data_IF_471004750840
#
_entry.id   IF_471004750840
#
_cell.length_a   1.000
_cell.length_b   1.000
_cell.length_c   1.000
_cell.angle_alpha   90.00
_cell.angle_beta   90.00
_cell.angle_gamma   90.00
#
_symmetry.space_group_name_H-M   'P 1'
#
loop_
_entity.id
_entity.type
_entity.pdbx_description
1 polymer ?
#
# COMPACT_ATOMS: atom_id res chain seq x y z
N UNK A 1 -95.28 16.44 -1.12
CA UNK A 1 -95.53 16.84 0.36
C UNK A 1 -94.42 15.66 1.19
N UNK A 2 -93.45 15.88 1.98
CA UNK A 2 -93.27 15.62 3.24
C UNK A 2 -92.58 13.80 3.29
N UNK A 3 -90.99 14.06 3.49
CA UNK A 3 -89.92 13.98 4.30
C UNK A 3 -89.92 12.83 4.91
N UNK A 4 -88.48 12.23 5.15
CA UNK A 4 -88.16 11.50 6.19
C UNK A 4 -87.88 10.01 6.35
N UNK A 5 -86.91 9.30 6.68
CA UNK A 5 -84.94 9.34 6.81
C UNK A 5 -85.10 8.04 6.67
N UNK A 6 -83.62 7.84 6.57
CA UNK A 6 -82.16 7.40 6.68
C UNK A 6 -82.13 6.83 8.50
N UNK A 7 -82.30 4.90 8.21
CA UNK A 7 -81.71 4.63 9.21
C UNK A 7 -80.36 3.57 8.99
N UNK A 8 -79.17 3.78 8.98
CA UNK A 8 -78.23 2.74 8.91
C UNK A 8 -77.35 2.23 10.19
N UNK A 9 -77.50 0.98 10.32
CA UNK A 9 -77.19 0.22 11.63
C UNK A 9 -75.69 -0.78 10.70
N UNK A 10 -74.64 -0.19 11.65
CA UNK A 10 -73.33 -1.20 11.46
C UNK A 10 -72.65 -1.21 12.32
N UNK A 11 -72.37 -2.18 13.27
CA UNK A 11 -71.36 -2.98 14.28
C UNK A 11 -70.24 -1.90 14.62
N UNK A 12 -70.00 -1.62 15.45
CA UNK A 12 -68.82 -1.39 16.34
C UNK A 12 -67.97 -2.49 16.38
N UNK A 13 -66.69 -3.06 15.74
CA UNK A 13 -66.09 -3.70 16.07
C UNK A 13 -64.45 -3.35 16.99
N UNK A 14 -64.80 -3.37 18.64
CA UNK A 14 -63.80 -3.55 19.47
C UNK A 14 -62.19 -4.08 18.74
N UNK A 15 -61.44 -2.76 18.44
CA UNK A 15 -59.83 -3.48 18.62
C UNK A 15 -59.47 -3.29 20.26
N UNK A 16 -58.79 -4.61 20.85
CA UNK A 16 -57.80 -4.92 21.73
C UNK A 16 -56.76 -4.42 21.46
N UNK A 17 -56.04 -3.74 22.26
CA UNK A 17 -54.71 -2.88 22.49
C UNK A 17 -54.06 -5.00 22.25
N UNK A 18 -53.20 -4.89 21.06
CA UNK A 18 -52.42 -6.11 20.38
C UNK A 18 -50.88 -5.86 21.85
N UNK A 19 -50.81 -6.03 22.70
CA UNK A 19 -49.32 -5.96 23.45
C UNK A 19 -48.64 -7.13 22.28
N UNK A 20 -47.50 -6.67 21.77
CA UNK A 20 -46.22 -6.90 21.51
C UNK A 20 -45.60 -7.51 22.64
N UNK A 21 -44.89 -8.69 22.70
CA UNK A 21 -44.04 -9.20 23.73
C UNK A 21 -42.83 -7.99 23.36
N UNK A 22 -42.43 -7.90 25.22
CA UNK A 22 -41.29 -6.91 25.19
C UNK A 22 -39.96 -7.07 24.42
N UNK A 23 -39.64 -6.21 23.61
CA UNK A 23 -38.52 -7.18 22.56
C UNK A 23 -37.11 -6.89 23.86
N UNK A 24 -36.24 -8.03 23.76
CA UNK A 24 -35.17 -8.99 24.66
C UNK A 24 -34.35 -7.58 24.11
N UNK A 25 -33.49 -7.07 25.56
CA UNK A 25 -32.56 -5.99 24.80
C UNK A 25 -31.83 -6.66 23.89
N UNK A 26 -30.61 -5.30 22.85
CA UNK A 26 -30.20 -6.10 21.94
C UNK A 26 -28.79 -6.11 22.61
N UNK A 27 -27.60 -7.30 22.34
CA UNK A 27 -26.34 -7.22 23.25
C UNK A 27 -25.44 -6.15 22.52
N UNK A 28 -24.30 -6.00 23.59
CA UNK A 28 -23.67 -4.79 23.62
C UNK A 28 -22.73 -5.02 22.48
N UNK A 29 -22.01 -6.26 21.72
CA UNK A 29 -21.50 -7.04 20.90
C UNK A 29 -22.18 -7.56 20.00
N UNK A 30 -22.31 -7.75 19.32
CA UNK A 30 -22.90 -8.10 18.23
C UNK A 30 -22.08 -9.00 16.56
N UNK A 31 -21.90 -10.30 16.39
CA UNK A 31 -21.12 -10.99 15.28
C UNK A 31 -21.98 -11.00 14.69
N UNK A 32 -21.50 -11.46 13.53
CA UNK A 32 -22.39 -12.18 12.24
C UNK A 32 -21.41 -12.39 11.02
N UNK A 33 -21.91 -13.75 10.73
CA UNK A 33 -20.82 -14.59 9.46
C UNK A 33 -21.66 -15.15 8.38
N UNK A 34 -21.16 -14.61 7.37
CA UNK A 34 -21.76 -14.76 6.32
C UNK A 34 -20.51 -15.57 4.96
N UNK A 35 -20.93 -17.16 5.29
CA UNK A 35 -19.99 -17.71 3.81
C UNK A 35 -20.46 -18.44 3.02
N UNK A 36 -19.86 -18.80 2.34
CA UNK A 36 -20.31 -20.21 1.19
C UNK A 36 -20.22 -21.87 2.52
N UNK A 37 -21.26 -22.51 1.62
CA UNK A 37 -21.18 -23.72 2.69
C UNK A 37 -19.69 -24.81 2.72
N UNK A 38 -19.00 -24.16 2.19
CA UNK A 38 -17.34 -24.81 1.74
C UNK A 38 -16.71 -24.34 3.38
N UNK A 39 -17.63 -23.28 3.91
CA UNK A 39 -16.46 -22.72 4.99
C UNK A 39 -17.31 -23.12 6.49
N UNK A 40 -16.28 -23.14 7.86
CA UNK A 40 -17.23 -23.57 8.84
C UNK A 40 -18.24 -22.56 8.87
N UNK A 41 -19.23 -23.19 9.95
CA UNK A 41 -20.37 -22.29 10.17
C UNK A 41 -20.23 -21.38 11.08
N UNK A 42 -21.54 -20.45 11.43
CA UNK A 42 -21.40 -19.46 11.96
C UNK A 42 -21.49 -19.38 13.83
N UNK A 43 -21.67 -20.66 13.93
CA UNK A 43 -21.76 -20.99 15.31
C UNK A 43 -20.26 -21.79 15.75
N UNK A 44 -19.52 -22.26 14.98
CA UNK A 44 -18.25 -22.91 15.74
C UNK A 44 -17.27 -21.12 15.16
N UNK A 45 -17.45 -20.65 14.21
CA UNK A 45 -16.91 -19.05 14.17
C UNK A 45 -16.93 -18.15 15.88
N UNK A 46 -18.49 -18.38 15.99
CA UNK A 46 -18.53 -17.77 17.25
C UNK A 46 -18.20 -18.55 18.53
N UNK A 47 -18.12 -19.69 18.30
CA UNK A 47 -17.21 -20.34 19.62
C UNK A 47 -15.86 -20.08 19.49
N UNK A 48 -14.79 -20.20 18.30
CA UNK A 48 -14.04 -19.86 18.34
C UNK A 48 -13.41 -18.41 19.09
N UNK A 49 -14.61 -17.72 18.65
CA UNK A 49 -14.39 -15.99 19.19
C UNK A 49 -14.62 -15.77 20.62
N UNK A 50 -15.54 -16.39 21.23
CA UNK A 50 -15.59 -16.65 22.39
C UNK A 50 -14.71 -16.96 23.31
N UNK A 51 -14.16 -18.52 22.90
CA UNK A 51 -12.53 -18.84 23.19
C UNK A 51 -11.66 -17.92 23.91
N UNK A 52 -11.31 -17.32 22.15
CA UNK A 52 -10.51 -16.01 22.42
C UNK A 52 -10.97 -15.00 23.27
N UNK A 53 -11.74 -14.74 23.84
CA UNK A 53 -12.37 -13.60 24.42
C UNK A 53 -12.55 -14.36 26.24
N UNK A 54 -12.29 -15.70 25.80
CA UNK A 54 -12.71 -15.98 27.23
C UNK A 54 -13.93 -15.93 27.92
N UNK A 55 -15.33 -16.14 27.25
CA UNK A 55 -16.25 -15.86 28.07
C UNK A 55 -17.63 -15.34 26.56
N UNK A 56 -19.11 -15.85 27.06
CA UNK A 56 -19.68 -15.74 25.51
C UNK A 56 -20.05 -13.83 25.59
N UNK A 57 -20.48 -13.92 24.29
CA UNK A 57 -20.39 -12.75 23.34
C UNK A 57 -21.51 -11.56 24.30
N UNK A 58 -22.79 -12.35 24.32
CA UNK A 58 -24.21 -11.92 25.40
C UNK A 58 -23.77 -11.56 26.51
N UNK A 59 -22.73 -11.84 27.34
CA UNK A 59 -22.27 -11.41 28.57
C UNK A 59 -21.37 -9.93 28.23
N UNK A 60 -20.96 -9.25 27.50
CA UNK A 60 -19.85 -8.90 26.99
C UNK A 60 -20.21 -7.91 27.90
N UNK A 61 -19.59 -6.24 28.16
CA UNK A 61 -19.74 -5.45 28.77
C UNK A 61 -19.24 -4.24 27.96
N UNK A 62 -19.74 -2.89 27.87
CA UNK A 62 -18.73 -1.73 27.43
C UNK A 62 -19.56 -1.49 26.33
N UNK A 63 -18.89 -0.69 25.06
CA UNK A 63 -19.05 0.51 23.69
C UNK A 63 -20.00 -0.88 23.05
N UNK A 64 -21.04 -0.53 22.31
CA UNK A 64 -21.61 -0.98 21.42
C UNK A 64 -20.75 -1.46 20.46
N UNK A 65 -20.49 -2.86 19.92
CA UNK A 65 -19.89 -3.21 18.39
C UNK A 65 -20.26 -3.96 17.81
N UNK A 66 -20.39 -3.69 15.99
CA UNK A 66 -20.95 -4.43 15.40
C UNK A 66 -20.12 -5.04 14.37
N UNK A 67 -19.46 -6.34 14.60
CA UNK A 67 -18.44 -6.86 13.84
C UNK A 67 -19.30 -8.23 12.85
N UNK A 68 -19.40 -7.76 11.09
CA UNK A 68 -19.72 -8.37 10.28
C UNK A 68 -18.47 -9.27 9.66
N UNK A 69 -18.70 -10.21 9.37
CA UNK A 69 -17.90 -11.49 8.62
C UNK A 69 -18.25 -12.14 7.31
N UNK A 70 -17.88 -11.74 6.44
CA UNK A 70 -18.15 -12.04 5.03
C UNK A 70 -17.03 -13.01 4.21
N UNK A 71 -17.30 -14.30 3.66
CA UNK A 71 -16.35 -14.81 3.18
C UNK A 71 -17.04 -14.80 1.71
N UNK A 72 -16.52 -14.54 0.36
CA UNK A 72 -16.51 -14.98 -0.94
C UNK A 72 -15.31 -16.11 -1.51
N UNK A 73 -16.47 -16.95 -2.46
CA UNK A 73 -14.98 -17.50 -3.17
C UNK A 73 -14.91 -16.68 -4.55
N UNK A 74 -13.84 -16.76 -4.68
CA UNK A 74 -13.12 -16.31 -6.13
C UNK A 74 -13.02 -16.84 -7.27
N UNK A 75 -12.95 -15.99 -8.14
CA UNK A 75 -12.78 -16.92 -9.46
C UNK A 75 -11.65 -17.71 -10.01
N UNK A 76 -10.57 -17.87 -9.52
CA UNK A 76 -8.94 -18.32 -9.72
C UNK A 76 -8.74 -19.42 -8.54
N UNK A 77 -9.93 -19.87 -7.70
CA UNK A 77 -10.03 -20.53 -6.53
C UNK A 77 -9.51 -19.79 -4.88
N UNK A 78 -9.59 -20.44 -4.55
CA UNK A 78 -9.18 -19.47 -2.75
C UNK A 78 -10.29 -18.50 -2.63
N UNK A 79 -10.27 -17.92 -1.06
CA UNK A 79 -11.49 -17.33 -0.63
C UNK A 79 -10.74 -15.42 -0.16
N UNK A 80 -11.91 -15.20 -0.05
CA UNK A 80 -11.81 -13.21 0.52
C UNK A 80 -12.88 -12.84 1.50
N UNK A 81 -12.28 -12.33 2.50
CA UNK A 81 -13.00 -12.22 4.01
C UNK A 81 -12.71 -10.83 3.63
N UNK A 82 -13.68 -10.44 4.23
CA UNK A 82 -13.50 -9.15 4.72
C UNK A 82 -15.02 -8.91 5.77
N UNK A 83 -13.86 -8.26 7.05
CA UNK A 83 -14.47 -7.89 8.51
C UNK A 83 -14.68 -6.79 8.34
N UNK A 84 -15.53 -6.29 8.64
CA UNK A 84 -16.32 -5.07 9.39
C UNK A 84 -16.36 -4.99 10.82
N UNK A 85 -15.50 -3.88 11.36
CA UNK A 85 -16.28 -3.79 12.78
C UNK A 85 -17.03 -1.95 12.83
N UNK A 86 -18.27 -2.22 13.61
CA UNK A 86 -18.69 -0.55 13.70
C UNK A 86 -18.63 -0.45 15.04
N UNK A 87 -18.42 0.80 15.73
CA UNK A 87 -18.49 0.88 16.87
C UNK A 87 -18.34 2.89 16.55
N UNK A 88 -18.69 3.27 18.09
CA UNK A 88 -19.48 4.92 18.20
C UNK A 88 -17.54 5.45 17.77
N UNK A 89 -16.91 4.99 17.76
CA UNK A 89 -15.37 6.01 16.98
C UNK A 89 -15.57 6.00 15.31
N UNK A 90 -16.29 4.93 15.13
CA UNK A 90 -16.65 4.86 13.58
C UNK A 90 -16.86 3.29 12.78
N UNK A 91 -16.33 3.19 11.81
CA UNK A 91 -16.59 2.08 11.23
C UNK A 91 -15.00 1.77 10.72
N UNK A 92 -14.79 0.60 10.93
CA UNK A 92 -13.26 0.01 10.36
C UNK A 92 -13.36 -1.14 9.26
N UNK A 93 -13.10 -1.60 8.46
CA UNK A 93 -12.53 -2.55 7.26
C UNK A 93 -11.58 -3.41 7.45
N UNK A 94 -11.34 -4.98 7.12
CA UNK A 94 -9.90 -5.22 7.21
C UNK A 94 -10.54 -6.60 6.27
N UNK A 95 -9.60 -6.80 4.61
CA UNK A 95 -9.40 -7.72 4.00
C UNK A 95 -8.75 -9.16 4.36
N UNK A 96 -8.47 -10.42 4.05
CA UNK A 96 -7.93 -10.96 4.49
C UNK A 96 -8.24 -12.38 2.79
N UNK A 97 -7.11 -12.67 2.60
CA UNK A 97 -7.25 -13.60 1.58
C UNK A 97 -5.84 -14.89 1.70
N UNK A 98 -6.72 -16.21 1.82
CA UNK A 98 -6.19 -17.55 1.60
C UNK A 98 -7.07 -18.60 0.89
N UNK A 99 -5.78 -19.60 0.68
CA UNK A 99 -6.52 -20.89 0.02
C UNK A 99 -7.43 -21.58 0.37
N UNK A 100 -7.34 -21.84 1.98
CA UNK A 100 -8.37 -22.42 3.13
C UNK A 100 -9.33 -21.75 3.89
N UNK A 101 -10.26 -21.71 3.57
CA UNK A 101 -11.31 -21.16 4.11
C UNK A 101 -11.41 -20.85 5.71
N UNK A 102 -10.86 -22.23 6.60
CA UNK A 102 -10.63 -22.43 8.02
C UNK A 102 -9.63 -21.86 8.84
N UNK A 103 -8.45 -21.34 7.78
CA UNK A 103 -7.85 -20.35 7.58
C UNK A 103 -8.12 -19.09 8.08
N UNK A 104 -8.98 -18.73 7.14
CA UNK A 104 -9.24 -17.26 6.82
C UNK A 104 -10.49 -17.12 8.14
N UNK A 105 -11.04 -18.07 8.67
CA UNK A 105 -12.53 -18.20 9.72
C UNK A 105 -11.29 -18.09 10.90
N UNK A 106 -10.32 -18.82 11.01
CA UNK A 106 -9.44 -18.69 12.88
C UNK A 106 -9.02 -17.17 12.79
N UNK A 107 -8.59 -16.79 11.52
CA UNK A 107 -7.75 -15.31 11.52
C UNK A 107 -9.04 -13.98 11.62
N UNK A 108 -10.16 -14.57 11.62
CA UNK A 108 -10.97 -13.27 11.31
C UNK A 108 -11.25 -13.50 12.40
N UNK A 109 -12.10 -14.56 13.20
CA UNK A 109 -12.11 -14.49 14.75
C UNK A 109 -11.45 -13.99 15.63
N UNK A 110 -9.67 -14.03 15.28
CA UNK A 110 -9.02 -13.33 16.20
C UNK A 110 -8.98 -11.83 16.04
N UNK A 111 -9.12 -11.28 14.57
CA UNK A 111 -9.31 -10.07 14.17
C UNK A 111 -10.38 -9.58 15.19
N UNK A 112 -12.05 -10.19 14.76
CA UNK A 112 -12.81 -9.55 15.90
C UNK A 112 -12.87 -9.65 17.44
N UNK A 113 -11.63 -10.85 17.97
CA UNK A 113 -11.83 -10.83 19.27
C UNK A 113 -10.92 -9.60 19.55
N UNK A 114 -9.85 -9.11 18.88
CA UNK A 114 -9.00 -7.86 19.44
C UNK A 114 -9.38 -6.68 19.17
N UNK A 115 -10.71 -6.79 18.14
CA UNK A 115 -12.03 -5.64 17.86
C UNK A 115 -12.29 -5.14 19.40
N UNK A 116 -13.08 -6.38 19.53
CA UNK A 116 -13.48 -6.56 21.25
C UNK A 116 -13.25 -6.06 21.99
N UNK A 117 -11.60 -6.55 22.19
CA UNK A 117 -10.91 -6.66 23.52
C UNK A 117 -9.80 -6.71 23.17
N UNK A 118 -9.05 -5.56 23.25
CA UNK A 118 -7.89 -5.49 23.09
C UNK A 118 -6.65 -6.32 24.09
N UNK A 119 -7.17 -6.80 24.82
CA UNK A 119 -6.61 -7.44 26.21
C UNK A 119 -6.44 -9.14 25.65
N UNK A 120 -6.90 -9.50 24.64
CA UNK A 120 -6.88 -10.20 23.95
C UNK A 120 -4.86 -11.23 24.08
N UNK A 121 -4.65 -9.88 23.24
CA UNK A 121 -2.91 -9.76 23.06
C UNK A 121 -2.04 -10.02 24.89
N UNK A 122 -2.52 -10.04 25.44
CA UNK A 122 -1.50 -9.71 26.90
C UNK A 122 -2.23 -11.43 27.35
N UNK A 123 -3.37 -12.20 27.17
CA UNK A 123 -3.79 -13.29 27.73
C UNK A 123 -2.70 -13.96 26.81
N UNK A 124 -2.66 -14.28 25.64
CA UNK A 124 -2.12 -14.88 24.36
C UNK A 124 -0.49 -15.25 24.84
N UNK A 125 0.23 -13.42 25.01
CA UNK A 125 1.57 -13.63 25.73
C UNK A 125 1.69 -14.45 26.73
N UNK A 126 0.55 -14.63 27.66
CA UNK A 126 0.98 -15.03 29.41
C UNK A 126 1.07 -16.74 29.26
N UNK A 127 -0.44 -17.32 28.14
CA UNK A 127 -0.25 -18.61 27.81
C UNK A 127 0.96 -19.41 27.22
N UNK A 128 1.66 -18.91 26.52
CA UNK A 128 2.80 -18.88 25.52
C UNK A 128 4.13 -18.92 26.97
N UNK A 129 4.46 -20.12 27.64
CA UNK A 129 5.27 -19.90 28.18
C UNK A 129 6.40 -19.83 27.69
N UNK A 130 7.49 -18.67 27.84
CA UNK A 130 8.41 -18.54 26.39
C UNK A 130 9.32 -19.46 26.86
N UNK A 131 9.62 -20.23 28.18
CA UNK A 131 9.81 -21.19 28.74
C UNK A 131 9.64 -22.68 27.87
N UNK A 132 8.12 -22.95 27.30
CA UNK A 132 8.18 -24.06 26.92
C UNK A 132 9.15 -24.24 25.24
N UNK A 133 9.03 -22.83 24.55
CA UNK A 133 9.07 -22.70 23.32
C UNK A 133 10.87 -22.88 23.27
N UNK A 134 11.60 -22.06 24.32
CA UNK A 134 12.79 -21.98 24.28
C UNK A 134 13.48 -23.65 24.43
N UNK A 135 12.66 -24.42 25.49
CA UNK A 135 12.91 -25.98 25.48
C UNK A 135 13.12 -26.50 24.19
N UNK A 136 12.12 -26.53 23.58
CA UNK A 136 11.89 -26.93 21.93
C UNK A 136 12.90 -26.67 20.95
N UNK A 137 13.58 -25.35 21.13
CA UNK A 137 14.57 -24.68 20.29
C UNK A 137 15.66 -26.05 20.59
N UNK A 138 15.77 -27.32 19.61
CA UNK A 138 16.96 -27.71 19.31
C UNK A 138 18.11 -26.85 18.31
N UNK A 139 18.96 -26.69 18.91
CA UNK A 139 19.97 -26.70 18.66
C UNK A 139 20.58 -26.98 17.18
N UNK A 140 20.66 -25.82 15.97
CA UNK A 140 20.96 -26.02 14.94
C UNK A 140 22.30 -26.19 15.04
N UNK A 141 23.06 -27.49 15.27
CA UNK A 141 24.77 -28.01 15.30
C UNK A 141 25.19 -26.67 13.60
N UNK A 142 26.05 -26.21 14.53
CA UNK A 142 26.93 -25.44 13.43
C UNK A 142 27.19 -26.10 12.05
N UNK A 143 27.04 -25.92 11.01
CA UNK A 143 27.72 -27.38 9.80
C UNK A 143 28.86 -26.97 9.90
N UNK A 144 29.99 -28.04 10.14
CA UNK A 144 31.79 -28.42 10.25
C UNK A 144 31.93 -26.79 8.88
N UNK A 145 33.13 -26.75 8.96
CA UNK A 145 33.32 -25.45 7.67
C UNK A 145 33.77 -26.37 7.07
N UNK A 146 33.72 -26.73 5.44
CA UNK A 146 34.03 -26.86 4.34
C UNK A 146 35.29 -27.19 4.25
N UNK A 147 36.62 -28.83 3.86
CA UNK A 147 37.64 -29.16 4.49
C UNK A 147 38.59 -27.79 2.99
N UNK A 148 39.52 -27.20 3.70
CA UNK A 148 40.64 -26.79 2.47
C UNK A 148 40.94 -27.71 1.74
N UNK A 149 41.60 -26.82 0.55
CA UNK A 149 41.74 -27.69 -0.52
C UNK A 149 43.12 -27.94 -0.69
N UNK A 150 43.99 -29.42 -0.85
CA UNK A 150 45.20 -29.59 -0.96
C UNK A 150 45.78 -28.81 -2.15
N UNK A 151 47.29 -28.59 -2.01
CA UNK A 151 48.10 -27.81 -2.99
C UNK A 151 48.01 -29.28 -4.39
N UNK A 152 47.77 -28.58 -5.22
CA UNK A 152 48.17 -29.16 -6.84
C UNK A 152 49.89 -29.35 -6.76
N UNK A 153 50.30 -30.31 -7.18
CA UNK A 153 51.83 -30.42 -7.63
C UNK A 153 52.04 -29.09 -8.67
N UNK A 154 53.82 -28.87 -8.44
CA UNK A 154 54.39 -28.05 -9.11
C UNK A 154 54.20 -28.78 -10.91
N UNK A 155 53.67 -27.96 -12.01
CA UNK A 155 54.28 -28.20 -13.33
C UNK A 155 55.53 -28.27 -13.46
N UNK A 156 56.02 -28.84 -14.79
CA UNK A 156 57.10 -28.88 -15.12
C UNK A 156 57.60 -27.42 -16.10
N UNK A 157 59.01 -26.89 -15.88
CA UNK A 157 59.72 -25.51 -15.99
C UNK A 157 59.71 -26.15 -17.27
N UNK A 158 59.07 -25.12 -18.15
CA UNK A 158 59.57 -25.34 -19.34
C UNK A 158 60.54 -23.84 -19.89
N UNK A 159 61.83 -24.65 -20.05
CA UNK A 159 63.01 -23.13 -20.41
C UNK A 159 62.49 -22.29 -21.33
N UNK A 160 62.71 -20.50 -21.17
CA UNK A 160 62.15 -19.41 -22.23
C UNK A 160 62.95 -19.44 -22.90
N UNK A 161 62.42 -19.32 -24.29
CA UNK A 161 63.30 -19.09 -25.64
C UNK A 161 63.96 -17.77 -25.47
N UNK A 162 65.07 -17.63 -26.06
CA UNK A 162 66.45 -16.29 -26.30
C UNK A 162 65.55 -15.26 -26.05
N UNK A 163 65.72 -14.23 -25.83
CA UNK A 163 65.20 -12.41 -25.83
C UNK A 163 65.71 -12.19 -27.10
N UNK A 164 64.65 -11.76 -27.91
CA UNK A 164 65.00 -10.67 -29.01
C UNK A 164 64.75 -9.26 -28.43
N UNK A 165 65.55 -8.50 -29.24
CA UNK A 165 65.89 -7.28 -28.74
C UNK A 165 64.67 -5.97 -28.19
N UNK A 166 64.90 -5.51 -27.11
CA UNK A 166 63.81 -4.60 -26.75
C UNK A 166 63.45 -3.73 -27.52
N UNK A 167 62.39 -3.55 -28.53
CA UNK A 167 62.04 -2.62 -29.40
C UNK A 167 61.38 -1.69 -28.17
N UNK A 168 62.15 -0.43 -28.19
CA UNK A 168 61.25 0.93 -27.14
C UNK A 168 59.75 0.66 -27.44
N UNK A 169 59.25 0.59 -26.23
CA UNK A 169 57.96 0.63 -25.76
C UNK A 169 57.31 1.92 -26.44
N UNK A 170 56.29 1.66 -27.55
CA UNK A 170 55.00 3.13 -27.84
C UNK A 170 54.79 3.38 -26.50
N UNK A 171 54.73 4.62 -26.43
CA UNK A 171 53.92 5.12 -25.14
C UNK A 171 52.58 4.95 -25.01
N UNK A 172 51.83 3.67 -24.17
CA UNK A 172 50.45 2.93 -24.03
C UNK A 172 49.83 4.66 -23.94
N UNK A 173 49.26 5.12 -24.77
CA UNK A 173 48.33 5.80 -24.30
C UNK A 173 47.18 5.39 -23.32
N UNK A 174 47.47 5.56 -21.90
CA UNK A 174 46.36 5.61 -20.64
C UNK A 174 44.79 5.96 -21.83
N UNK A 175 44.38 4.79 -21.80
CA UNK A 175 43.17 5.04 -21.58
C UNK A 175 42.35 5.87 -20.30
N UNK A 176 42.04 6.80 -20.59
CA UNK A 176 41.35 7.42 -19.49
C UNK A 176 40.36 6.70 -19.66
N UNK A 177 39.88 6.57 -18.83
CA UNK A 177 38.56 4.92 -18.69
C UNK A 177 37.50 6.06 -18.12
N UNK A 178 36.29 6.29 -18.67
CA UNK A 178 34.79 6.61 -18.61
C UNK A 178 34.61 6.54 -17.04
N UNK A 179 35.15 7.05 -16.23
CA UNK A 179 34.72 7.05 -14.35
C UNK A 179 32.87 7.22 -14.76
N UNK A 180 32.64 6.50 -14.55
CA UNK A 180 31.08 6.44 -14.06
C UNK A 180 31.19 7.06 -12.43
N UNK A 181 30.46 8.12 -12.08
CA UNK A 181 30.13 8.56 -11.53
C UNK A 181 28.58 8.56 -10.45
N UNK A 182 28.72 8.54 -9.38
CA UNK A 182 27.25 8.61 -8.49
C UNK A 182 26.97 9.55 -8.52
N UNK A 183 25.76 9.74 -7.95
CA UNK A 183 24.66 10.65 -7.45
C UNK A 183 23.91 10.71 -6.89
N UNK A 184 23.08 11.71 -5.90
CA UNK A 184 21.60 11.54 -5.15
C UNK A 184 21.36 12.96 -4.77
N UNK A 185 20.00 12.57 -5.44
CA UNK A 185 19.22 14.41 -5.63
C UNK A 185 18.13 14.10 -4.72
N UNK A 186 17.71 15.13 -3.89
CA UNK A 186 16.63 15.66 -2.85
C UNK A 186 15.53 16.14 -3.74
N UNK A 187 15.07 16.61 -3.94
CA UNK A 187 13.78 17.50 -4.96
C UNK A 187 12.60 17.65 -4.43
N UNK A 188 12.08 18.66 -4.23
CA UNK A 188 10.32 19.08 -3.70
C UNK A 188 10.12 20.42 -4.82
N UNK A 189 8.57 20.00 -4.53
CA UNK A 189 8.03 21.05 -5.88
C UNK A 189 6.29 20.36 -5.71
N UNK A 190 6.10 20.81 -7.13
CA UNK A 190 4.42 20.87 -7.20
C UNK A 190 3.88 19.89 -8.13
N UNK A 191 2.84 19.06 -7.77
CA UNK A 191 2.21 18.47 -8.86
C UNK A 191 0.55 18.66 -9.19
N UNK A 192 0.55 18.93 -10.55
CA UNK A 192 -0.94 18.68 -11.09
C UNK A 192 -1.23 17.41 -12.17
N UNK A 193 -2.68 17.28 -11.81
CA UNK A 193 -3.09 16.01 -12.60
C UNK A 193 -2.86 14.81 -12.04
N UNK A 194 -2.10 14.40 -11.14
CA UNK A 194 -1.82 13.25 -10.41
C UNK A 194 -2.84 12.68 -9.46
N UNK A 195 -3.40 13.76 -8.38
CA UNK A 195 -4.47 13.97 -7.68
C UNK A 195 -5.26 15.00 -7.83
N UNK A 196 -6.72 15.33 -7.42
CA UNK A 196 -7.06 16.38 -7.72
C UNK A 196 -6.50 17.84 -6.84
N UNK A 197 -6.68 18.87 -8.00
CA UNK A 197 -6.21 20.01 -7.73
C UNK A 197 -4.42 20.44 -7.60
N UNK A 198 -3.65 21.15 -7.36
CA UNK A 198 -2.00 21.21 -7.17
C UNK A 198 -2.01 20.74 -5.81
N UNK A 199 -0.73 20.17 -5.67
CA UNK A 199 -0.40 19.40 -4.36
C UNK A 199 1.53 19.23 -4.34
N UNK A 200 1.73 19.52 -3.43
CA UNK A 200 3.49 18.57 -3.03
C UNK A 200 3.50 17.37 -3.83
N UNK A 201 5.03 17.43 -3.59
CA UNK A 201 5.86 16.81 -4.08
C UNK A 201 7.33 16.63 -3.55
N UNK A 202 7.33 15.47 -2.82
CA UNK A 202 8.82 15.24 -2.80
C UNK A 202 9.14 13.94 -3.07
N UNK A 203 10.89 13.83 -3.43
CA UNK A 203 11.76 13.11 -4.30
C UNK A 203 13.05 12.58 -3.90
N UNK A 204 13.56 11.34 -3.87
CA UNK A 204 14.67 11.17 -3.80
C UNK A 204 14.99 10.26 -5.13
N UNK A 205 16.23 10.78 -5.85
CA UNK A 205 17.08 10.05 -7.16
C UNK A 205 18.37 9.62 -7.09
N UNK A 206 18.68 8.48 -6.58
CA UNK A 206 20.04 7.80 -7.26
C UNK A 206 20.35 8.10 -8.39
N UNK A 207 21.16 8.19 -8.58
CA UNK A 207 21.89 8.22 -10.30
C UNK A 207 23.13 7.91 -10.45
N UNK A 208 23.54 7.12 -12.10
CA UNK A 208 24.59 6.88 -12.47
C UNK A 208 25.22 8.14 -13.17
N UNK A 209 26.00 8.37 -13.56
CA UNK A 209 26.39 9.32 -14.10
C UNK A 209 27.64 9.33 -15.41
N UNK A 210 27.61 8.92 -16.72
CA UNK A 210 28.67 9.00 -17.66
C UNK A 210 28.80 10.64 -18.22
N UNK A 211 29.74 10.94 -18.89
CA UNK A 211 30.00 11.62 -19.70
C UNK A 211 29.39 12.34 -20.84
N UNK A 212 28.03 11.70 -21.19
CA UNK A 212 26.96 12.01 -22.05
C UNK A 212 25.71 11.34 -21.60
N UNK A 213 25.48 10.87 -20.64
CA UNK A 213 24.53 10.47 -20.10
C UNK A 213 24.28 10.11 -18.70
N UNK A 214 23.22 9.92 -18.02
CA UNK A 214 22.89 9.14 -16.92
C UNK A 214 21.57 8.47 -16.42
N UNK A 215 21.72 7.07 -15.82
CA UNK A 215 20.65 7.13 -15.77
C UNK A 215 19.99 7.29 -14.08
N UNK A 216 18.75 7.55 -14.10
CA UNK A 216 18.21 7.95 -12.60
C UNK A 216 16.96 6.75 -12.18
N UNK A 217 17.18 6.46 -11.04
CA UNK A 217 15.97 5.99 -10.06
C UNK A 217 15.47 6.57 -9.02
N UNK A 218 13.96 7.28 -8.93
CA UNK A 218 13.41 7.88 -8.43
C UNK A 218 12.44 6.71 -7.63
N UNK A 219 12.32 7.84 -6.36
CA UNK A 219 11.46 7.43 -5.51
C UNK A 219 10.58 8.95 -4.78
N UNK A 220 9.32 9.03 -4.96
CA UNK A 220 8.31 9.70 -4.64
C UNK A 220 7.34 9.77 -3.98
N UNK A 221 6.64 10.87 -2.99
CA UNK A 221 6.04 10.66 -2.17
C UNK A 221 5.47 12.13 -2.05
N UNK A 222 4.13 12.06 -2.71
CA UNK A 222 3.06 13.47 -2.42
C UNK A 222 2.20 13.65 -1.46
N UNK A 223 1.93 14.19 -0.28
CA UNK A 223 1.07 14.20 0.50
C UNK A 223 -0.76 14.46 0.35
N UNK A 224 -0.94 13.94 1.36
CA UNK A 224 -2.54 13.82 1.57
C UNK A 224 -2.92 15.38 0.70
N UNK A 225 -3.88 15.08 -0.21
CA UNK A 225 -5.20 15.63 -1.31
C UNK A 225 -6.54 15.42 -1.04
N UNK A 226 -6.91 16.65 -0.75
CA UNK A 226 -8.62 16.13 -0.08
C UNK A 226 -9.28 16.09 -1.52
N UNK A 227 -9.75 15.29 -2.01
CA UNK A 227 -11.02 15.21 -2.90
C UNK A 227 -12.40 15.11 -1.97
N UNK A 228 -13.23 16.27 -2.52
CA UNK A 228 -14.54 16.51 -1.66
C UNK A 228 -15.54 16.68 -2.92
N UNK A 229 -16.72 16.27 -2.46
CA UNK A 229 -18.27 16.55 -3.66
C UNK A 229 -18.83 17.84 -3.27
N UNK A 230 -19.29 18.74 -4.50
CA UNK A 230 -19.67 20.24 -4.22
C UNK A 230 -20.86 20.20 -3.85
N UNK A 231 -21.60 19.31 -3.85
CA UNK A 231 -23.03 19.44 -3.30
C UNK A 231 -22.89 18.84 -1.35
N UNK A 232 -21.79 18.03 -1.23
CA UNK A 232 -21.37 17.51 0.12
C UNK A 232 -20.17 17.02 0.77
N UNK A 233 -19.86 18.94 1.16
CA UNK A 233 -18.37 18.93 1.44
C UNK A 233 -17.59 17.60 2.62
N UNK A 234 -18.72 17.66 3.23
CA UNK A 234 -18.19 16.41 4.71
C UNK A 234 -17.78 15.11 3.91
N UNK A 235 -18.01 14.70 2.76
CA UNK A 235 -18.36 13.67 1.99
C UNK A 235 -16.94 13.68 1.16
N UNK A 236 -16.24 12.77 1.00
CA UNK A 236 -14.87 12.16 0.18
C UNK A 236 -14.47 11.48 0.01
N UNK A 237 -12.78 11.71 -0.71
CA UNK A 237 -11.62 10.61 -0.38
C UNK A 237 -10.34 11.86 0.30
N UNK A 238 -9.47 11.45 0.96
CA UNK A 238 -8.70 11.47 1.20
C UNK A 238 -7.78 10.82 0.34
N UNK A 239 -6.66 10.97 -0.44
CA UNK A 239 -6.09 10.80 -1.24
C UNK A 239 -4.46 10.89 -1.45
N UNK A 240 -3.39 9.87 -1.55
CA UNK A 240 -1.83 10.17 -1.36
C UNK A 240 -1.54 9.52 -2.41
N UNK A 241 0.06 9.75 -2.54
CA UNK A 241 0.49 9.39 -3.95
C UNK A 241 1.83 8.38 -3.54
N UNK A 242 2.49 7.53 -3.89
CA UNK A 242 3.67 7.26 -3.77
C UNK A 242 4.07 6.85 -5.72
N UNK A 243 5.35 7.21 -6.16
CA UNK A 243 5.83 7.10 -7.46
C UNK A 243 7.09 6.61 -7.06
N UNK A 244 7.25 5.51 -8.10
CA UNK A 244 8.81 4.91 -8.31
C UNK A 244 9.16 5.16 -9.52
N UNK A 245 10.28 5.35 -10.50
CA UNK A 245 10.80 5.73 -11.84
C UNK A 245 11.72 4.74 -12.38
N UNK A 246 12.03 5.06 -13.26
CA UNK A 246 13.92 4.69 -14.08
C UNK A 246 13.92 5.54 -15.54
N UNK A 247 14.78 6.15 -15.60
CA UNK A 247 14.97 6.52 -16.41
C UNK A 247 16.44 6.62 -17.16
N UNK A 248 16.65 7.37 -18.52
CA UNK A 248 17.65 6.85 -19.20
C UNK A 248 17.47 8.70 -19.39
N UNK A 249 18.98 9.37 -19.16
CA UNK A 249 18.61 10.74 -19.69
C UNK A 249 19.77 11.11 -20.76
N UNK A 250 20.02 11.75 -21.78
CA UNK A 250 21.30 12.52 -22.66
C UNK A 250 21.13 13.45 -21.79
N UNK A 251 23.09 13.86 -21.46
CA UNK A 251 23.12 14.78 -20.99
C UNK A 251 24.02 15.53 -21.58
N UNK A 252 23.48 17.01 -21.39
CA UNK A 252 24.43 17.87 -22.52
C UNK A 252 25.14 18.89 -21.32
N UNK A 253 26.32 19.20 -21.28
CA UNK A 253 27.13 20.21 -20.74
C UNK A 253 27.72 21.27 -21.34
N UNK A 254 27.21 22.63 -20.44
CA UNK A 254 27.86 23.84 -21.07
C UNK A 254 28.76 24.70 -19.70
N UNK A 255 29.89 25.11 -19.26
CA UNK A 255 30.55 25.33 -18.96
C UNK A 255 29.90 24.76 -16.95
N UNK A 256 29.40 25.03 -16.38
CA UNK A 256 28.59 25.16 -15.12
C UNK A 256 27.43 24.29 -15.41
N UNK A 257 26.73 24.62 -16.50
CA UNK A 257 25.37 24.15 -16.51
C UNK A 257 25.58 23.11 -17.20
N UNK A 258 24.22 22.04 -16.50
CA UNK A 258 23.99 20.55 -17.19
C UNK A 258 22.59 20.89 -17.76
N UNK A 259 21.76 20.11 -18.77
CA UNK A 259 21.09 20.21 -18.91
C UNK A 259 20.78 18.47 -19.43
N UNK A 260 20.04 17.47 -18.29
CA UNK A 260 19.78 16.28 -18.85
C UNK A 260 18.25 16.37 -19.50
N UNK A 261 17.99 15.51 -20.00
CA UNK A 261 16.86 14.92 -20.55
C UNK A 261 16.44 13.96 -20.47
N UNK A 262 15.62 13.38 -19.53
CA UNK A 262 15.42 12.38 -19.04
C UNK A 262 13.92 11.64 -19.49
N UNK A 263 13.74 10.62 -19.69
CA UNK A 263 12.78 9.86 -20.38
C UNK A 263 12.53 8.53 -19.49
N UNK A 264 11.55 8.13 -19.44
CA UNK A 264 11.25 6.65 -18.52
C UNK A 264 9.69 6.20 -18.44
N UNK A 265 10.04 5.03 -17.58
CA UNK A 265 8.64 4.13 -16.77
C UNK A 265 8.17 4.70 -15.52
N UNK A 266 7.44 4.89 -14.69
CA UNK A 266 6.94 5.65 -13.53
C UNK A 266 5.64 4.63 -13.24
N UNK A 267 5.82 3.48 -12.58
CA UNK A 267 4.70 3.13 -11.71
C UNK A 267 4.57 3.88 -10.31
N UNK A 268 2.99 4.08 -10.39
CA UNK A 268 2.42 5.04 -8.95
C UNK A 268 1.20 3.99 -8.40
N UNK A 269 1.10 4.51 -7.28
CA UNK A 269 0.16 4.05 -6.36
C UNK A 269 -0.37 5.56 -6.15
N UNK A 270 -2.23 5.25 -6.14
CA UNK A 270 -3.05 6.36 -5.12
C UNK A 270 -3.32 5.56 -4.21
N UNK A 271 -3.13 5.95 -3.04
CA UNK A 271 -4.05 5.39 -2.06
C UNK A 271 -5.28 6.59 -1.54
N UNK A 272 -6.50 5.97 -1.06
CA UNK A 272 -7.33 6.40 -1.10
C UNK A 272 -8.33 6.24 0.03
N UNK A 273 -8.46 6.77 1.06
CA UNK A 273 -9.17 6.74 2.45
C UNK A 273 -10.37 7.65 2.81
N UNK A 274 -11.75 6.87 2.25
CA UNK A 274 -13.05 7.31 2.32
C UNK A 274 -13.33 7.97 3.61
N UNK A 275 -13.62 9.61 3.29
CA UNK A 275 -14.45 10.57 4.58
C UNK A 275 -15.76 10.54 4.81
N UNK A 276 -16.62 10.99 5.64
CA UNK A 276 -18.02 11.45 5.83
C UNK A 276 -18.77 10.56 5.11
N UNK A 277 -18.18 8.93 5.65
CA UNK A 277 -19.14 8.16 5.32
C UNK A 277 -19.34 7.28 6.47
N UNK A 278 -20.57 6.23 6.72
CA UNK A 278 -20.68 5.21 7.50
C UNK A 278 -19.84 4.58 7.55
N UNK A 279 -19.45 4.10 6.46
CA UNK A 279 -18.37 2.59 6.29
C UNK A 279 -17.03 3.32 5.37
N UNK A 280 -16.06 3.31 5.67
CA UNK A 280 -14.69 3.71 5.68
C UNK A 280 -14.09 2.53 5.16
N UNK A 281 -13.86 2.89 3.80
CA UNK A 281 -12.62 1.50 2.82
C UNK A 281 -11.47 2.35 2.79
N UNK A 282 -10.67 1.92 2.57
CA UNK A 282 -8.85 1.92 2.17
C UNK A 282 -8.58 1.65 0.47
N UNK A 283 -8.79 2.44 0.14
CA UNK A 283 -8.50 1.75 -1.81
C UNK A 283 -6.78 2.14 -2.33
N UNK A 284 -6.25 1.08 -2.94
CA UNK A 284 -4.91 1.21 -3.91
C UNK A 284 -5.53 0.79 -5.05
N UNK A 285 -4.96 2.09 -5.30
CA UNK A 285 -5.40 2.09 -7.22
C UNK A 285 -3.60 2.08 -7.46
N UNK A 286 -3.12 1.31 -8.74
CA UNK A 286 -1.90 1.44 -9.68
C UNK A 286 -1.65 2.10 -10.51
N UNK A 287 -1.16 2.25 -11.21
CA UNK A 287 -0.84 3.24 -12.97
C UNK A 287 0.51 2.92 -12.73
N UNK A 288 0.62 2.96 -14.27
CA UNK A 288 1.84 3.34 -15.46
C UNK A 288 1.60 4.63 -15.59
N UNK A 289 3.06 5.09 -15.86
CA UNK A 289 3.10 6.30 -16.62
C UNK A 289 4.21 6.00 -17.31
N UNK A 290 4.38 7.19 -18.52
CA UNK A 290 5.53 7.53 -19.45
C UNK A 290 5.69 8.89 -19.29
N UNK A 291 7.16 9.00 -19.10
CA UNK A 291 7.58 10.74 -18.29
C UNK A 291 8.59 11.14 -19.48
N UNK A 292 8.68 11.69 -19.63
CA UNK A 292 9.70 13.29 -20.04
C UNK A 292 10.13 14.41 -19.15
N UNK A 293 11.07 14.79 -19.33
CA UNK A 293 11.68 15.52 -17.87
C UNK A 293 12.70 16.45 -18.10
N UNK A 294 12.72 16.92 -18.95
CA UNK A 294 14.04 18.20 -18.97
C UNK A 294 14.10 18.65 -17.71
N UNK A 295 15.33 19.15 -17.36
CA UNK A 295 16.05 19.74 -15.95
C UNK A 295 17.27 20.51 -16.69
N UNK A 296 17.43 21.71 -15.87
CA UNK A 296 18.74 22.56 -15.55
C UNK A 296 19.07 22.54 -14.18
N UNK A 297 20.85 22.33 -14.74
CA UNK A 297 21.53 21.97 -12.87
C UNK A 297 22.39 23.41 -13.30
N UNK A 298 22.54 23.90 -12.25
CA UNK A 298 23.81 24.48 -12.01
C UNK A 298 25.10 24.07 -11.34
N UNK A 299 26.45 23.68 -11.34
CA UNK A 299 27.56 23.23 -10.97
C UNK A 299 28.18 24.72 -10.16
N UNK A 300 27.29 24.29 -8.37
CA UNK A 300 27.84 25.40 -7.82
C UNK A 300 29.73 24.52 -7.02
N UNK A 301 29.54 23.18 -6.95
CA UNK A 301 31.04 22.72 -6.77
C UNK A 301 31.29 21.45 -7.66
N UNK A 302 32.66 21.33 -7.96
CA UNK A 302 32.59 19.62 -8.85
C UNK A 302 31.80 18.46 -8.06
N UNK A 303 31.42 18.23 -6.85
CA UNK A 303 30.36 17.87 -6.05
C UNK A 303 29.16 18.21 -5.53
N UNK A 304 28.20 19.25 -6.01
CA UNK A 304 27.09 19.59 -5.60
C UNK A 304 26.89 20.65 -7.02
N UNK A 305 25.49 20.91 -7.25
CA UNK A 305 24.45 20.97 -8.37
C UNK A 305 23.12 21.18 -7.51
N UNK A 306 23.17 22.46 -7.92
CA UNK A 306 20.86 22.81 -8.03
C UNK A 306 20.85 22.69 -9.03
N UNK A 307 19.35 22.98 -8.59
CA UNK A 307 18.68 22.23 -10.44
C UNK A 307 17.02 22.88 -10.35
N UNK A 308 16.45 22.83 -11.26
CA UNK A 308 15.12 22.67 -11.72
C UNK A 308 14.76 21.62 -12.69
N UNK A 309 13.60 21.08 -12.45
CA UNK A 309 12.97 20.28 -13.34
C UNK A 309 11.98 20.26 -13.32
N UNK A 310 11.26 20.37 -14.84
CA UNK A 310 9.80 20.37 -15.40
C UNK A 310 9.67 18.92 -15.68
N UNK A 311 8.82 18.17 -15.40
CA UNK A 311 8.13 16.82 -15.57
C UNK A 311 6.87 16.95 -16.46
N UNK A 312 6.58 16.34 -17.73
CA UNK A 312 5.35 15.65 -17.97
C UNK A 312 5.41 14.49 -17.80
N UNK A 313 3.89 13.57 -17.56
CA UNK A 313 3.65 12.55 -17.74
C UNK A 313 2.05 12.28 -18.30
N UNK A 314 2.44 11.14 -19.00
CA UNK A 314 1.22 10.35 -19.77
C UNK A 314 0.90 8.96 -19.08
N UNK A 315 -0.45 8.79 -18.36
CA UNK A 315 -0.85 7.87 -17.55
C UNK A 315 -1.47 6.58 -18.72
N UNK A 316 -0.75 6.07 -19.07
CA UNK A 316 -0.99 4.04 -19.87
C UNK A 316 -2.66 3.70 -19.05
N UNK A 317 -2.53 3.71 -17.94
CA UNK A 317 -3.59 2.88 -17.49
C UNK A 317 -4.22 4.16 -16.19
N UNK A 318 -4.94 4.77 -16.49
CA UNK A 318 -6.38 5.37 -15.63
C UNK A 318 -7.04 4.84 -14.51
N UNK A 319 -6.12 4.85 -13.09
CA UNK A 319 -6.88 4.32 -12.08
C UNK A 319 -8.82 5.33 -11.65
N UNK A 320 -9.81 4.36 -11.32
CA UNK A 320 -11.00 4.96 -10.76
C UNK A 320 -11.08 5.15 -9.65
N UNK A 321 -11.36 5.95 -8.88
CA UNK A 321 -12.35 5.59 -7.75
C UNK A 321 -14.10 6.23 -7.31
N UNK A 322 -14.33 4.97 -6.83
CA UNK A 322 -16.31 4.90 -6.85
C UNK A 322 -16.68 4.40 -5.27
N UNK A 323 -17.80 5.02 -5.11
CA UNK A 323 -18.53 5.25 -4.11
C UNK A 323 -19.42 3.98 -4.36
N UNK A 324 -20.04 3.12 -3.85
CA UNK A 324 -20.85 2.64 -3.86
C UNK A 324 -22.41 3.37 -3.83
N UNK A 325 -23.37 2.93 -4.29
CA UNK A 325 -24.44 4.21 -4.45
C UNK A 325 -24.71 6.19 -4.62
N UNK A 326 -22.73 6.05 -5.13
CA UNK A 326 -22.68 7.91 -5.05
C UNK A 326 -21.82 8.14 -6.51
N UNK A 327 -21.53 6.70 -7.20
CA UNK A 327 -20.59 7.21 -8.05
C UNK A 327 -19.00 7.43 -8.26
N UNK A 328 -18.65 7.82 -8.76
CA UNK A 328 -17.16 8.23 -9.17
C UNK A 328 -16.72 8.99 -8.25
N UNK A 329 -15.96 9.42 -7.41
CA UNK A 329 -15.07 10.45 -6.86
C UNK A 329 -14.40 10.75 -7.52
N UNK A 330 -13.45 10.20 -8.08
CA UNK A 330 -11.87 10.46 -8.71
C UNK A 330 -11.25 9.55 -9.88
N UNK A 331 -10.92 10.46 -10.76
CA UNK A 331 -10.85 9.62 -12.32
C UNK A 331 -9.58 10.52 -12.64
N UNK A 332 -7.98 9.65 -12.56
CA UNK A 332 -7.00 10.20 -12.81
C UNK A 332 -7.10 11.00 -13.81
N UNK A 333 -6.24 11.83 -14.58
CA UNK A 333 -6.19 12.42 -15.80
C UNK A 333 -5.05 12.19 -16.38
N UNK A 334 -5.44 11.97 -17.74
CA UNK A 334 -4.95 11.50 -18.87
C UNK A 334 -2.96 11.78 -18.81
N UNK A 335 -2.82 12.82 -17.79
CA UNK A 335 -1.65 13.44 -18.09
C UNK A 335 -1.37 14.46 -16.89
N UNK A 336 0.06 14.41 -16.35
CA UNK A 336 0.24 15.39 -15.14
C UNK A 336 1.47 16.00 -15.42
N UNK A 337 1.61 17.50 -15.15
CA UNK A 337 2.68 18.33 -14.95
C UNK A 337 3.13 18.20 -13.66
N UNK A 338 4.80 18.29 -13.44
CA UNK A 338 5.20 18.37 -12.46
C UNK A 338 6.48 19.61 -12.17
N UNK A 339 6.84 19.73 -11.33
CA UNK A 339 7.83 20.76 -11.31
C UNK A 339 8.43 21.14 -9.73
N UNK A 340 9.31 20.76 -10.18
CA UNK A 340 10.60 20.73 -8.82
C UNK A 340 11.78 21.42 -8.90
N UNK A 341 12.37 21.74 -7.60
CA UNK A 341 13.81 22.28 -7.30
C UNK A 341 13.89 21.18 -6.18
N UNK A 342 15.73 20.83 -6.77
CA UNK A 342 16.20 20.05 -6.57
C UNK A 342 18.05 20.79 -5.96
N UNK A 343 18.75 19.93 -4.74
CA UNK A 343 19.76 19.99 -4.85
C UNK A 343 20.38 18.89 -4.94
N UNK A 344 21.09 18.06 -6.00
CA UNK A 344 22.26 16.81 -6.35
C UNK A 344 23.94 17.15 -5.93
N UNK A 345 24.01 15.45 -4.91
CA UNK A 345 25.50 15.30 -4.61
C UNK A 345 25.92 14.05 -5.28
N UNK A 346 27.04 14.29 -5.40
CA UNK A 346 28.38 13.54 -6.73
C UNK A 346 29.56 13.36 -6.01
N UNK A 347 29.40 11.83 -6.22
CA UNK A 347 30.78 11.49 -5.86
C UNK A 347 31.61 10.57 -6.86
N UNK A 348 32.34 10.57 -6.58
CA UNK A 348 33.45 9.79 -7.52
C UNK A 348 33.16 7.80 -7.98
#
# INVERSE_FOLDING_TARGET
MLHNGLAAALLAGSTGPNSAPPASPRPVVEFRWDAPASCPAEAEVIAELERLLGGPLAERKGSRLTAIARVRQEPGGGFDLRLWTVSDEGTLQRSLTHAQCDALARAGALIAAMAIDPSVLGRMSEETDAAEVAAEAKTVEDPEPPPEPEPTPPEPQVEPPKPEPPQPPKPEKVKKGRRVRGGVRLGAGLSFGDLPGVGALIRLTPALIWPRARLEFEVGYGPLRRARFDDQPDRGADLQLAVGAVRGCPLLRARKFEFPLCAGLELGAIYGRGVGYAITSEGRQLFVALHLAPGVFYALHPRVAVGAIVEGAIHLVRPRFTVANLGMIYHSALASVRALLAVEVRFP
#
